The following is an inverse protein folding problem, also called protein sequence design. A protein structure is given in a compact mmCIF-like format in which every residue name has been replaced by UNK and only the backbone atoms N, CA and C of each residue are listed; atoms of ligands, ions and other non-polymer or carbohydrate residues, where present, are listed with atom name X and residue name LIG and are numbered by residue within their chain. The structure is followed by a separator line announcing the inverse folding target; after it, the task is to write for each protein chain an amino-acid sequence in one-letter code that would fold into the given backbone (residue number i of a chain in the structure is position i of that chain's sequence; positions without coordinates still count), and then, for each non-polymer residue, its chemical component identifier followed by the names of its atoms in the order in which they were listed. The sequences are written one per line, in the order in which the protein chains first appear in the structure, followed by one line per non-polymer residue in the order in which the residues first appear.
data_IF_267402513001
#
_entry.id   IF_267402513001
#
_cell.length_a   1.000
_cell.length_b   1.000
_cell.length_c   1.000
_cell.angle_alpha   90.00
_cell.angle_beta   90.00
_cell.angle_gamma   90.00
#
_symmetry.space_group_name_H-M   'P 1'
#
loop_
_entity.id
_entity.type
_entity.pdbx_description
1 polymer ?
#
# COMPACT_ATOMS: atom_id res chain seq x y z
N UNK A 1 -2.78 -23.09 16.43
CA UNK A 1 -1.32 -22.84 16.16
C UNK A 1 -1.03 -21.21 17.07
N UNK A 2 -0.09 -21.31 17.44
CA UNK A 2 0.64 -19.92 17.56
C UNK A 2 1.57 -19.58 16.80
N UNK A 3 1.61 -18.94 15.85
CA UNK A 3 2.48 -17.93 14.85
C UNK A 3 3.12 -16.72 16.26
N UNK A 4 4.25 -17.30 16.56
CA UNK A 4 4.96 -16.22 17.66
C UNK A 4 6.59 -16.25 17.26
N UNK A 5 7.03 -15.73 15.99
CA UNK A 5 8.08 -15.12 15.65
C UNK A 5 8.66 -13.44 15.30
N UNK A 6 7.68 -12.57 15.55
CA UNK A 6 7.45 -11.35 15.26
C UNK A 6 6.76 -10.88 16.30
N UNK A 7 6.35 -10.85 17.85
CA UNK A 7 6.06 -9.94 18.42
C UNK A 7 3.72 -9.77 17.80
N UNK A 8 3.67 -10.65 17.13
CA UNK A 8 2.28 -10.61 16.65
C UNK A 8 1.37 -11.97 17.44
N UNK A 9 1.32 -11.94 18.74
CA UNK A 9 0.25 -13.37 19.44
C UNK A 9 -0.84 -13.36 18.84
N UNK A 10 -1.23 -13.50 17.69
CA UNK A 10 -2.35 -13.87 17.10
C UNK A 10 -2.76 -15.37 17.32
N UNK A 11 -4.15 -15.48 17.64
CA UNK A 11 -5.15 -16.65 17.86
C UNK A 11 -6.31 -16.83 17.25
N UNK A 12 -5.89 -17.88 15.91
CA UNK A 12 -7.06 -18.24 15.15
C UNK A 12 -7.99 -19.12 14.96
N UNK A 13 -8.62 -19.37 14.38
CA UNK A 13 -10.27 -20.28 13.99
C UNK A 13 -10.19 -20.39 11.86
N UNK A 14 -10.03 -21.21 11.66
CA UNK A 14 -10.02 -21.05 10.11
C UNK A 14 -11.13 -22.61 9.66
N UNK A 15 -12.41 -22.66 8.80
CA UNK A 15 -12.66 -23.31 8.18
C UNK A 15 -12.65 -23.56 7.06
N UNK A 16 -12.24 -24.77 7.09
CA UNK A 16 -11.92 -25.08 5.13
C UNK A 16 -12.42 -26.06 4.97
N UNK A 17 -13.25 -26.19 3.77
CA UNK A 17 -14.25 -27.19 3.02
C UNK A 17 -13.28 -27.16 1.24
N UNK A 18 -13.83 -28.38 1.06
CA UNK A 18 -13.67 -28.69 -0.57
C UNK A 18 -14.74 -29.52 -1.06
N UNK A 19 -15.26 -29.14 -2.03
CA UNK A 19 -16.34 -30.11 -2.79
C UNK A 19 -15.70 -29.84 -3.98
N UNK A 20 -15.39 -31.44 -4.67
CA UNK A 20 -14.63 -31.46 -5.71
C UNK A 20 -13.47 -30.47 -6.30
N UNK A 21 -13.60 -29.93 -7.34
CA UNK A 21 -12.61 -28.89 -7.62
C UNK A 21 -12.71 -27.25 -6.49
N UNK A 22 -13.54 -27.54 -6.07
CA UNK A 22 -14.03 -26.20 -5.19
C UNK A 22 -13.24 -26.24 -3.76
N UNK A 23 -12.09 -25.61 -3.06
CA UNK A 23 -11.98 -25.12 -2.09
C UNK A 23 -12.41 -23.55 -1.40
N UNK A 24 -12.98 -23.84 0.14
CA UNK A 24 -13.56 -22.70 0.37
C UNK A 24 -12.89 -22.39 1.72
N UNK A 25 -12.03 -21.52 1.70
CA UNK A 25 -11.78 -21.05 2.82
C UNK A 25 -12.96 -20.12 3.71
N UNK A 26 -13.47 -20.09 4.32
CA UNK A 26 -15.14 -19.69 4.79
C UNK A 26 -14.72 -18.25 6.21
N UNK A 27 -13.68 -19.06 6.42
CA UNK A 27 -13.56 -18.31 7.81
C UNK A 27 -12.01 -18.14 8.23
N UNK A 28 -11.50 -17.63 8.04
CA UNK A 28 -10.14 -17.40 8.49
C UNK A 28 -9.99 -15.83 10.01
N UNK A 29 -10.05 -16.23 10.95
CA UNK A 29 -10.34 -15.10 11.96
C UNK A 29 -8.35 -15.35 12.73
N UNK A 30 -7.74 -14.38 12.68
CA UNK A 30 -6.95 -13.90 13.47
C UNK A 30 -7.28 -12.89 14.47
N UNK A 31 -7.13 -13.22 15.80
CA UNK A 31 -7.32 -12.21 16.81
C UNK A 31 -5.84 -12.10 17.77
N UNK A 32 -5.73 -10.83 18.07
CA UNK A 32 -4.63 -10.61 18.81
C UNK A 32 -5.57 -8.97 19.70
N UNK A 33 -4.65 -8.70 20.91
CA UNK A 33 -5.18 -8.20 22.20
C UNK A 33 -6.34 -7.01 21.50
N UNK A 34 -5.48 -6.48 20.66
CA UNK A 34 -6.39 -4.59 19.56
C UNK A 34 -6.81 -5.25 18.49
N UNK A 35 -5.92 -6.21 17.49
CA UNK A 35 -5.65 -6.66 16.09
C UNK A 35 -7.11 -7.47 15.58
N UNK A 36 -7.32 -8.05 14.43
CA UNK A 36 -7.93 -8.82 14.04
C UNK A 36 -8.12 -8.65 12.61
N UNK A 37 -7.90 -9.99 12.38
CA UNK A 37 -7.83 -10.05 10.54
C UNK A 37 -8.81 -11.16 9.85
N UNK A 38 -9.73 -10.92 9.17
CA UNK A 38 -10.56 -11.61 8.98
C UNK A 38 -10.24 -12.44 7.50
N UNK A 39 -10.16 -13.35 7.11
CA UNK A 39 -9.63 -13.42 5.67
C UNK A 39 -11.04 -14.73 5.30
N UNK A 40 -11.84 -14.39 4.05
CA UNK A 40 -12.52 -15.34 3.04
C UNK A 40 -11.89 -15.73 1.31
N UNK A 41 -11.91 -16.83 1.23
CA UNK A 41 -11.33 -16.96 -0.06
C UNK A 41 -11.85 -18.59 -0.64
N UNK A 42 -11.76 -18.46 -1.80
CA UNK A 42 -11.94 -19.46 -2.60
C UNK A 42 -11.30 -19.78 -3.79
N UNK A 43 -10.87 -21.27 -4.28
CA UNK A 43 -10.04 -21.23 -4.97
C UNK A 43 -11.21 -22.48 -6.18
N UNK A 44 -11.35 -22.05 -7.11
CA UNK A 44 -11.70 -22.62 -8.07
C UNK A 44 -11.10 -23.66 -9.12
N UNK A 45 -11.21 -24.44 -9.32
CA UNK A 45 -10.81 -25.81 -10.37
C UNK A 45 -9.21 -25.67 -10.58
N UNK A 46 -8.59 -24.94 -10.21
CA UNK A 46 -7.42 -24.37 -10.36
C UNK A 46 -6.99 -23.37 -11.22
N UNK A 47 -8.47 -22.41 -11.24
CA UNK A 47 -8.15 -21.44 -12.39
C UNK A 47 -8.59 -19.95 -11.75
N UNK A 48 -9.34 -20.29 -11.01
CA UNK A 48 -9.70 -18.95 -10.11
C UNK A 48 -9.26 -19.15 -8.88
N UNK A 49 -8.82 -17.42 -8.24
CA UNK A 49 -8.40 -17.81 -6.47
C UNK A 49 -9.13 -16.26 -6.90
N UNK A 50 -10.33 -15.88 -5.53
CA UNK A 50 -10.94 -14.74 -5.14
C UNK A 50 -10.84 -14.81 -3.52
N UNK A 51 -10.39 -13.92 -2.84
CA UNK A 51 -10.04 -13.37 -1.67
C UNK A 51 -10.03 -12.03 -1.17
N UNK A 52 -11.17 -11.91 -0.18
CA UNK A 52 -11.43 -10.93 0.53
C UNK A 52 -10.75 -11.05 2.14
N UNK A 53 -10.44 -9.67 2.66
CA UNK A 53 -9.38 -9.52 3.76
C UNK A 53 -10.05 -8.46 4.45
N UNK A 54 -10.15 -8.60 5.71
CA UNK A 54 -10.34 -7.02 6.80
C UNK A 54 -9.47 -7.22 7.70
N UNK A 55 -9.03 -6.08 7.77
CA UNK A 55 -7.93 -5.75 9.02
C UNK A 55 -8.99 -4.79 9.41
N UNK A 56 -8.45 -4.96 10.96
CA UNK A 56 -8.98 -4.08 12.01
C UNK A 56 -7.88 -4.33 12.95
N UNK A 57 -7.20 -2.36 13.59
CA UNK A 57 -6.08 -1.92 13.82
C UNK A 57 -5.11 -2.90 14.30
N UNK A 58 -4.59 -3.59 12.70
CA UNK A 58 -3.83 -4.67 12.68
C UNK A 58 -1.89 -3.64 13.08
N UNK A 59 -1.41 -4.24 14.26
CA UNK A 59 0.04 -3.93 14.82
C UNK A 59 1.03 -4.61 13.38
N UNK A 60 2.14 -3.97 13.23
CA UNK A 60 2.44 -4.16 11.74
C UNK A 60 4.01 -4.30 12.21
N UNK A 61 4.32 -3.12 13.58
CA UNK A 61 5.29 -3.01 14.34
C UNK A 61 6.13 -4.35 14.35
N UNK A 62 5.71 -5.30 14.54
CA UNK A 62 7.01 -6.64 14.77
C UNK A 62 7.09 -7.23 13.56
N UNK A 63 7.01 -6.52 12.28
CA UNK A 63 7.15 -6.80 10.91
C UNK A 63 8.23 -6.09 10.36
N UNK A 64 8.32 -4.75 10.75
CA UNK A 64 9.16 -3.77 10.54
C UNK A 64 9.87 -2.90 11.43
N UNK A 65 11.02 -4.10 11.22
CA UNK A 65 12.12 -3.74 12.20
C UNK A 65 12.15 -2.20 12.86
N UNK A 66 12.50 -2.11 14.00
CA UNK A 66 12.80 -0.91 14.53
C UNK A 66 11.66 0.01 14.06
N UNK A 67 10.55 -0.12 13.40
CA UNK A 67 9.15 0.79 13.94
C UNK A 67 8.39 0.86 14.66
N UNK A 68 7.72 1.96 15.08
CA UNK A 68 7.05 2.15 15.81
C UNK A 68 5.55 1.45 15.29
N UNK A 69 4.81 1.26 16.81
CA UNK A 69 3.48 0.92 17.01
C UNK A 69 2.78 1.33 15.68
N UNK A 70 1.85 -0.08 15.19
CA UNK A 70 1.02 0.66 14.01
C UNK A 70 -0.43 0.06 14.13
N UNK A 71 -1.38 0.61 13.04
CA UNK A 71 -2.94 0.81 13.51
C UNK A 71 -3.37 0.40 12.55
N UNK A 72 -3.29 -0.35 11.53
CA UNK A 72 -3.94 -1.19 10.25
C UNK A 72 -4.95 -1.20 10.12
N UNK A 73 -6.27 -0.28 9.52
CA UNK A 73 -7.67 -0.73 9.46
C UNK A 73 -7.77 -0.98 7.87
N UNK A 74 -8.43 -1.86 7.33
CA UNK A 74 -8.74 -1.79 5.93
C UNK A 74 -9.24 -3.29 5.50
N UNK A 75 -9.80 -3.19 4.06
CA UNK A 75 -10.12 -3.78 3.22
C UNK A 75 -9.04 -4.44 1.74
N UNK A 76 -8.93 -5.00 1.68
CA UNK A 76 -8.30 -5.75 0.70
C UNK A 76 -9.37 -6.68 0.10
N UNK A 77 -9.11 -6.59 -1.52
CA UNK A 77 -10.18 -7.90 -1.89
C UNK A 77 -9.26 -8.30 -3.39
N UNK A 78 -9.27 -9.28 -3.93
CA UNK A 78 -8.48 -9.85 -4.84
C UNK A 78 -9.07 -10.87 -5.39
N UNK A 79 -9.20 -10.62 -6.86
CA UNK A 79 -9.63 -11.78 -7.81
C UNK A 79 -8.38 -12.04 -8.81
N UNK A 80 -8.05 -13.37 -9.08
CA UNK A 80 -6.69 -14.06 -9.42
C UNK A 80 -7.59 -14.87 -10.47
N UNK A 81 -7.00 -14.59 -12.14
CA UNK A 81 -6.69 -15.89 -13.04
C UNK A 81 -5.76 -16.50 -12.78
N UNK A 82 -5.84 -17.66 -13.33
CA UNK A 82 -4.72 -18.90 -12.99
C UNK A 82 -4.57 -19.02 -14.75
N UNK A 83 -3.71 -19.58 -15.35
CA UNK A 83 -3.07 -20.15 -16.48
C UNK A 83 -3.54 -21.82 -16.23
N UNK A 84 -3.46 -22.21 -17.67
CA UNK A 84 -3.46 -23.89 -17.55
C UNK A 84 -1.97 -24.62 -16.64
N UNK A 85 -0.90 -23.61 -16.61
CA UNK A 85 0.21 -24.33 -15.82
C UNK A 85 -0.02 -24.03 -14.68
N UNK A 86 -0.52 -23.19 -14.08
CA UNK A 86 -1.30 -22.56 -12.38
C UNK A 86 -0.24 -21.17 -12.56
N UNK A 87 0.24 -20.54 -13.35
CA UNK A 87 0.75 -19.23 -13.18
C UNK A 87 -0.48 -18.00 -12.99
N UNK A 88 -0.19 -17.01 -12.37
CA UNK A 88 -1.01 -16.14 -12.66
C UNK A 88 -1.50 -15.01 -13.62
N UNK A 89 -2.25 -15.39 -14.16
CA UNK A 89 -2.51 -14.49 -15.30
C UNK A 89 -2.89 -13.08 -15.36
N UNK A 90 -3.99 -13.25 -14.80
CA UNK A 90 -4.49 -11.99 -14.51
C UNK A 90 -5.03 -11.38 -12.95
N UNK A 91 -4.61 -10.75 -12.27
CA UNK A 91 -4.98 -10.01 -10.93
C UNK A 91 -5.74 -8.94 -10.75
N UNK A 92 -7.15 -8.45 -9.81
CA UNK A 92 -7.72 -7.67 -10.14
C UNK A 92 -7.74 -7.27 -8.15
N UNK A 93 -7.33 -6.29 -8.12
CA UNK A 93 -7.10 -6.06 -6.20
C UNK A 93 -7.85 -4.56 -5.73
N UNK A 94 -8.26 -4.35 -5.08
CA UNK A 94 -9.04 -3.60 -4.58
C UNK A 94 -8.46 -3.38 -3.12
N UNK A 95 -7.70 -1.80 -2.72
CA UNK A 95 -7.12 -2.08 -1.61
C UNK A 95 -7.84 -0.45 -0.99
N UNK A 96 -8.64 -0.30 0.15
CA UNK A 96 -8.87 0.35 1.18
C UNK A 96 -8.67 0.10 1.86
N UNK A 97 -7.70 1.19 2.76
CA UNK A 97 -7.31 1.26 4.11
C UNK A 97 -7.61 3.06 4.84
N UNK A 98 -8.27 2.76 5.93
CA UNK A 98 -9.13 3.52 6.60
C UNK A 98 -8.42 3.81 7.78
N UNK A 99 -8.52 5.73 7.96
CA UNK A 99 -7.88 5.61 9.69
C UNK A 99 -6.54 5.03 10.10
N UNK A 100 -5.93 5.13 9.03
CA UNK A 100 -4.46 3.83 9.90
C UNK A 100 -3.92 4.98 10.37
N UNK A 101 -2.86 4.34 11.17
CA UNK A 101 -1.79 4.98 11.50
C UNK A 101 -0.09 4.19 11.44
N UNK A 102 0.29 4.75 10.57
CA UNK A 102 1.94 4.36 10.17
C UNK A 102 2.58 5.62 10.49
N UNK A 103 3.70 4.86 11.15
CA UNK A 103 4.94 5.56 11.39
C UNK A 103 4.82 7.16 12.46
N UNK A 104 4.31 7.10 12.96
CA UNK A 104 3.88 8.45 13.48
C UNK A 104 3.35 9.32 12.49
N UNK A 105 2.88 9.26 11.89
CA UNK A 105 2.22 10.09 10.66
C UNK A 105 0.98 10.17 11.11
N UNK A 106 0.49 11.55 10.78
CA UNK A 106 -1.38 11.22 10.87
C UNK A 106 -1.68 10.25 10.79
N UNK A 107 -3.42 10.65 10.43
CA UNK A 107 -4.13 9.20 10.09
C UNK A 107 -3.90 9.76 8.37
N UNK A 108 -4.04 7.81 7.95
CA UNK A 108 -3.62 7.61 6.75
C UNK A 108 -4.87 6.55 6.12
N UNK A 109 -5.49 7.21 5.12
CA UNK A 109 -6.20 6.33 4.10
C UNK A 109 -5.69 6.14 2.74
N UNK A 110 -5.90 5.05 2.17
CA UNK A 110 -5.38 4.97 0.80
C UNK A 110 -7.04 4.11 0.21
N UNK A 111 -6.95 4.66 -0.95
CA UNK A 111 -8.29 4.09 -1.71
C UNK A 111 -7.17 3.51 -3.14
N UNK A 112 -7.53 2.11 -3.45
CA UNK A 112 -7.24 2.37 -4.89
C UNK A 112 -7.33 0.83 -5.72
N UNK A 113 -7.23 0.86 -6.90
CA UNK A 113 -7.59 -0.28 -7.58
C UNK A 113 -6.16 -0.70 -8.68
N UNK A 114 -5.88 -1.89 -8.51
CA UNK A 114 -4.77 -2.06 -9.39
C UNK A 114 -5.12 -3.78 -10.30
N UNK A 115 -4.53 -3.50 -11.11
CA UNK A 115 -4.46 -5.06 -12.20
C UNK A 115 -3.09 -5.51 -12.78
N UNK A 116 -3.20 -6.62 -12.49
CA UNK A 116 -1.67 -7.36 -13.15
C UNK A 116 -1.86 -8.18 -13.58
N UNK A 117 -1.04 -7.77 -15.46
CA UNK A 117 -1.40 -8.74 -16.34
C UNK A 117 0.17 -8.61 -17.23
N UNK A 118 -0.03 -10.05 -17.82
CA UNK A 118 1.31 -10.00 -18.85
C UNK A 118 2.78 -9.28 -18.42
N UNK A 119 2.54 -9.94 -16.54
CA UNK A 119 3.66 -9.05 -16.11
C UNK A 119 3.84 -7.55 -15.93
N UNK A 120 2.77 -6.96 -15.91
CA UNK A 120 2.78 -5.69 -15.70
C UNK A 120 1.19 -5.23 -14.61
N UNK A 121 1.73 -4.90 -13.74
CA UNK A 121 1.43 -4.25 -12.75
C UNK A 121 1.08 -2.84 -13.02
N UNK A 122 -0.22 -2.29 -12.86
CA UNK A 122 -0.94 -1.37 -13.10
C UNK A 122 -2.00 -0.48 -12.57
N UNK A 123 -2.35 0.52 -11.82
CA UNK A 123 -3.69 1.10 -11.59
C UNK A 123 -4.44 0.93 -12.16
N UNK A 124 -5.83 0.76 -12.35
CA UNK A 124 -7.08 0.87 -12.89
C UNK A 124 -7.42 2.24 -13.06
N UNK A 125 -7.85 2.81 -11.72
CA UNK A 125 -7.89 3.89 -11.59
C UNK A 125 -7.12 4.96 -10.61
N UNK A 126 -6.13 5.91 -10.51
CA UNK A 126 -5.50 6.45 -9.91
C UNK A 126 -5.66 6.29 -8.52
N UNK A 127 -4.75 5.78 -7.73
CA UNK A 127 -4.25 5.41 -6.27
C UNK A 127 -4.34 6.45 -5.45
N UNK A 128 -5.45 6.68 -4.25
CA UNK A 128 -5.81 7.96 -4.06
C UNK A 128 -4.99 7.74 -2.12
N UNK A 129 -3.84 8.58 -1.80
CA UNK A 129 -3.45 8.52 -0.77
C UNK A 129 -3.99 10.11 0.30
N UNK A 130 -4.05 9.80 1.45
CA UNK A 130 -4.92 11.07 2.31
C UNK A 130 -3.59 10.21 3.39
N UNK A 131 -2.98 11.44 4.05
CA UNK A 131 -1.96 11.80 4.79
C UNK A 131 -2.50 13.45 5.98
N UNK A 132 -3.15 13.27 6.72
CA UNK A 132 -3.62 14.36 7.58
C UNK A 132 -4.29 15.33 6.31
N UNK A 133 -3.94 16.10 6.04
CA UNK A 133 -4.71 17.45 4.97
C UNK A 133 -4.31 17.03 3.70
N UNK A 134 -3.02 16.26 3.83
CA UNK A 134 -2.92 15.87 2.29
C UNK A 134 -3.32 15.14 1.79
N UNK A 135 -3.14 15.58 0.20
CA UNK A 135 -3.98 14.73 -0.76
C UNK A 135 -3.09 14.35 -2.25
N UNK A 136 -3.35 12.85 -2.48
CA UNK A 136 -2.00 12.53 -3.36
C UNK A 136 -2.87 11.54 -4.25
N UNK A 137 -2.33 11.79 -5.49
CA UNK A 137 -3.29 10.85 -6.46
C UNK A 137 -1.83 10.32 -7.14
N UNK A 138 -1.75 8.57 -7.10
CA UNK A 138 -0.74 8.30 -7.77
C UNK A 138 -1.30 7.17 -9.06
N UNK A 139 -1.22 7.61 -10.00
CA UNK A 139 -0.95 6.69 -11.53
C UNK A 139 0.28 5.73 -11.73
N UNK A 140 0.21 5.02 -12.41
CA UNK A 140 1.39 4.24 -12.93
C UNK A 140 1.39 2.84 -13.52
N UNK A 141 2.21 2.43 -13.76
CA UNK A 141 2.45 1.00 -13.82
C UNK A 141 4.06 0.55 -13.77
N UNK A 142 4.25 -0.72 -13.75
CA UNK A 142 5.34 -1.27 -13.75
C UNK A 142 5.59 -2.66 -14.18
N UNK A 143 6.22 -3.30 -14.58
CA UNK A 143 6.98 -4.43 -15.56
C UNK A 143 7.56 -5.07 -14.69
N UNK A 144 6.82 -6.17 -14.17
CA UNK A 144 8.07 -7.18 -13.37
C UNK A 144 9.44 -7.51 -13.98
N UNK A 145 8.91 -8.28 -15.14
CA UNK A 145 9.81 -8.92 -15.64
C UNK A 145 11.32 -7.55 -16.34
N UNK A 146 10.64 -6.53 -16.85
CA UNK A 146 11.79 -5.82 -17.38
C UNK A 146 12.69 -4.87 -16.49
N UNK A 147 11.43 -5.13 -15.22
CA UNK A 147 11.87 -4.14 -13.95
C UNK A 147 12.34 -2.82 -13.88
N UNK A 148 10.91 -1.90 -14.96
CA UNK A 148 10.74 -0.74 -15.65
C UNK A 148 9.69 -0.64 -15.11
N UNK A 149 9.29 1.16 -14.77
CA UNK A 149 8.21 1.61 -14.17
C UNK A 149 8.37 2.66 -14.65
N UNK A 150 6.70 3.27 -14.34
CA UNK A 150 6.12 4.61 -15.23
C UNK A 150 5.26 4.74 -13.86
N UNK A 151 5.50 5.84 -13.23
CA UNK A 151 4.55 6.59 -12.43
C UNK A 151 4.58 8.05 -12.20
N UNK A 152 3.01 8.79 -12.32
CA UNK A 152 2.56 9.83 -11.80
C UNK A 152 2.51 10.11 -10.29
N UNK A 153 2.19 11.38 -9.76
CA UNK A 153 1.86 11.65 -8.70
C UNK A 153 1.17 12.69 -8.45
N UNK A 154 0.22 13.02 -8.51
CA UNK A 154 0.01 14.54 -8.52
C UNK A 154 -0.88 14.80 -6.91
N UNK A 155 -0.05 15.73 -6.64
CA UNK A 155 0.04 16.24 -5.28
C UNK A 155 -0.63 17.90 -4.67
N UNK A 156 -1.95 17.57 -4.37
CA UNK A 156 -2.32 19.01 -3.56
C UNK A 156 -2.26 19.03 -1.96
N UNK A 157 -1.90 20.06 -1.42
CA UNK A 157 -0.79 20.42 -0.25
C UNK A 157 -0.46 19.58 0.33
N UNK A 158 0.38 18.40 -0.27
CA UNK A 158 1.06 17.42 0.40
C UNK A 158 2.13 17.86 1.52
N UNK A 159 1.94 17.45 2.83
CA UNK A 159 3.04 17.63 3.54
C UNK A 159 4.48 17.48 3.55
N UNK A 160 5.47 18.06 2.67
CA UNK A 160 6.41 17.74 2.74
C UNK A 160 7.48 16.77 3.83
N UNK A 161 7.15 16.99 4.90
CA UNK A 161 7.18 16.12 6.27
C UNK A 161 7.25 14.59 6.05
N UNK A 162 6.26 14.32 5.23
CA UNK A 162 6.30 12.78 4.47
C UNK A 162 7.60 12.47 4.18
N UNK A 163 8.68 13.11 4.08
CA UNK A 163 10.24 12.40 3.39
C UNK A 163 10.92 12.50 4.35
N UNK A 164 10.95 13.24 5.33
CA UNK A 164 11.58 13.21 6.62
C UNK A 164 11.90 11.75 6.95
N UNK A 165 11.30 10.82 7.15
CA UNK A 165 11.45 9.20 7.47
C UNK A 165 12.28 8.58 6.87
N UNK A 166 12.39 9.37 5.17
CA UNK A 166 13.19 8.83 4.31
C UNK A 166 14.68 9.85 4.44
N UNK A 167 14.76 10.75 4.81
CA UNK A 167 16.19 11.76 4.91
C UNK A 167 16.71 11.65 5.97
N UNK A 168 18.01 11.34 6.41
CA UNK A 168 18.42 10.85 7.63
C UNK A 168 19.40 12.24 8.14
N UNK A 169 18.57 12.98 8.85
CA UNK A 169 19.69 13.78 9.53
C UNK A 169 18.67 15.54 9.19
N UNK A 170 18.03 15.57 8.15
CA UNK A 170 17.70 16.64 7.70
C UNK A 170 15.74 16.72 8.03
N UNK A 171 15.11 17.85 8.49
CA UNK A 171 14.05 18.31 8.67
C UNK A 171 13.73 18.93 7.69
N UNK A 172 12.95 18.88 6.87
CA UNK A 172 11.61 19.44 5.94
C UNK A 172 10.43 19.34 6.22
N UNK A 173 9.74 20.91 6.16
CA UNK A 173 8.24 20.67 6.31
C UNK A 173 8.17 21.98 5.67
N UNK A 174 6.44 22.18 5.40
CA UNK A 174 5.63 22.78 4.70
C UNK A 174 4.67 22.06 3.67
N UNK A 175 4.83 22.51 2.35
CA UNK A 175 2.95 22.20 1.40
C UNK A 175 3.68 21.95 0.31
N UNK A 176 3.63 21.12 -0.34
CA UNK A 176 4.00 21.20 -2.04
C UNK A 176 2.70 20.87 -2.76
N UNK A 177 2.40 21.31 -3.55
CA UNK A 177 1.09 21.26 -4.75
C UNK A 177 1.89 20.84 -6.07
N UNK A 178 1.61 19.82 -6.79
CA UNK A 178 2.46 19.91 -8.17
C UNK A 178 2.30 18.47 -8.52
N UNK A 179 3.14 17.78 -9.36
CA UNK A 179 3.34 17.00 -10.16
C UNK A 179 5.08 16.02 -9.95
N UNK A 180 5.16 15.03 -9.90
CA UNK A 180 6.23 14.30 -9.82
C UNK A 180 5.90 12.77 -11.05
N UNK A 181 6.87 12.82 -11.62
CA UNK A 181 7.03 11.35 -12.76
C UNK A 181 8.18 10.82 -12.45
N UNK A 182 7.74 9.65 -12.33
CA UNK A 182 9.09 8.35 -12.11
C UNK A 182 8.95 7.40 -13.34
N UNK A 183 10.50 7.69 -14.19
CA UNK A 183 10.69 6.25 -15.36
C UNK A 183 11.26 6.04 -14.80
N UNK A 184 11.87 4.77 -15.85
CA UNK A 184 12.85 3.94 -15.91
C UNK A 184 12.87 2.73 -14.96
N UNK A 185 14.08 2.03 -15.02
CA UNK A 185 14.09 1.09 -14.08
C UNK A 185 14.16 1.14 -12.71
N UNK A 186 13.82 0.12 -11.70
CA UNK A 186 13.68 -0.16 -10.61
C UNK A 186 14.83 0.57 -9.72
N UNK A 187 15.93 -0.08 -10.36
CA UNK A 187 17.13 0.49 -9.48
C UNK A 187 17.83 1.45 -9.76
N UNK A 188 17.19 2.32 -10.97
CA UNK A 188 17.89 3.46 -11.44
C UNK A 188 16.63 4.37 -12.10
N UNK A 189 15.95 4.74 -11.27
CA UNK A 189 14.88 5.32 -11.78
C UNK A 189 15.55 7.40 -11.95
N UNK A 190 14.81 7.79 -12.94
CA UNK A 190 14.59 9.53 -13.31
C UNK A 190 13.89 9.55 -12.82
N UNK A 191 14.01 10.87 -12.35
CA UNK A 191 12.70 11.50 -11.43
C UNK A 191 12.36 13.23 -12.60
N UNK A 192 11.59 13.64 -12.60
CA UNK A 192 11.03 14.86 -12.95
C UNK A 192 10.11 15.46 -12.09
N UNK A 193 9.94 16.69 -11.42
CA UNK A 193 9.14 17.18 -10.75
C UNK A 193 9.02 18.65 -10.59
N UNK A 194 7.43 18.97 -10.93
CA UNK A 194 7.50 20.37 -11.29
C UNK A 194 6.33 20.71 -9.94
N UNK A 195 6.91 21.18 -8.90
CA UNK A 195 6.30 21.35 -7.91
C UNK A 195 6.31 22.97 -7.06
N UNK A 196 4.97 23.49 -6.75
CA UNK A 196 5.30 24.37 -5.82
C UNK A 196 5.06 24.55 -4.43
N UNK A 197 6.13 24.85 -3.82
CA UNK A 197 6.11 24.67 -2.49
C UNK A 197 6.00 25.47 -1.49
N UNK A 198 5.17 25.92 -0.45
CA UNK A 198 4.47 26.88 0.42
C UNK A 198 4.76 26.75 1.81
N UNK A 199 5.79 27.80 2.64
CA UNK A 199 5.85 27.74 4.35
C UNK A 199 6.99 26.79 4.41
N UNK A 200 8.03 26.51 3.98
CA UNK A 200 9.40 25.67 3.37
C UNK A 200 10.01 26.18 4.84
N UNK A 201 10.66 25.04 5.43
CA UNK A 201 11.69 25.46 6.40
C UNK A 201 12.22 24.15 6.06
N UNK A 202 13.59 24.16 6.35
CA UNK A 202 14.91 23.61 6.11
C UNK A 202 15.92 23.92 7.22
N UNK A 203 16.30 22.55 8.07
CA UNK A 203 16.83 23.15 9.01
C UNK A 203 17.13 24.48 9.93
N UNK A 204 15.61 25.14 10.24
CA UNK A 204 15.54 26.17 10.61
C UNK A 204 15.41 27.48 9.75
N UNK A 205 15.76 27.21 8.57
CA UNK A 205 15.58 28.67 7.43
C UNK A 205 14.37 28.34 6.91
N UNK A 206 13.49 29.51 6.91
CA UNK A 206 12.20 29.66 6.63
C UNK A 206 11.95 30.25 4.89
N UNK A 207 11.48 29.81 4.41
CA UNK A 207 11.14 30.18 2.72
C UNK A 207 10.39 30.25 2.67
N UNK A 208 9.34 31.20 2.20
CA UNK A 208 8.18 31.87 1.77
C UNK A 208 7.53 30.60 0.64
N UNK A 209 8.81 30.33 -0.56
CA UNK A 209 8.16 29.66 -1.63
C UNK A 209 9.09 29.46 -2.39
N UNK A 210 9.27 27.64 -2.67
CA UNK A 210 9.98 27.04 -3.79
C UNK A 210 9.67 26.93 -4.75
N UNK A 211 10.02 27.21 -6.46
CA UNK A 211 9.55 26.62 -7.49
C UNK A 211 10.66 25.36 -7.79
N UNK A 212 10.36 24.11 -7.89
CA UNK A 212 10.93 22.86 -8.72
C UNK A 212 10.60 23.19 -10.26
N UNK A 213 11.70 22.97 -10.95
CA UNK A 213 11.13 22.58 -12.24
C UNK A 213 12.30 21.18 -12.84
#
# INVERSE_FOLDING_TARGET
SVFNESGLDMRGAFDLNKNDDLWRLNNLSLNGENSNLKLNGIWENGERISCYMNLENLDLSGWLKDQKPTEVSGLFIMDAGLSSDGALDLIDMTLEIVESKLFNQGEISVHGQLAYQDSVLSTVDPVLLLVGDSYITIDGQGNLLSKEMKLIADMEKADIDLINSFLPGNFVSGKATGNLKINGKISSPSAYAELVCENVNVNNFDLKSIELN
#
